data_IF_795823601221
#
_entry.id   IF_795823601221
#
_cell.length_a   1.000
_cell.length_b   1.000
_cell.length_c   1.000
_cell.angle_alpha   90.00
_cell.angle_beta   90.00
_cell.angle_gamma   90.00
#
_symmetry.space_group_name_H-M   'P 1'
#
loop_
_entity.id
_entity.type
_entity.pdbx_description
1 polymer ?
#
# COMPACT_ATOMS: atom_id res chain seq x y z
N UNK A 1 12.86 12.00 15.36
CA UNK A 1 13.46 12.15 14.26
C UNK A 1 12.57 12.70 13.03
N UNK A 2 13.12 13.79 12.48
CA UNK A 2 12.15 14.61 11.66
C UNK A 2 11.88 13.78 10.03
N UNK A 3 10.83 13.35 9.65
CA UNK A 3 10.42 12.72 8.66
C UNK A 3 9.12 13.45 8.25
N UNK A 4 8.86 12.73 6.90
CA UNK A 4 7.66 13.05 6.36
C UNK A 4 7.14 11.83 5.92
N UNK A 5 5.39 11.94 5.64
CA UNK A 5 4.89 10.72 5.27
C UNK A 5 3.45 11.20 5.15
N UNK A 6 2.82 10.24 4.29
CA UNK A 6 1.09 10.48 4.25
C UNK A 6 0.45 9.10 3.76
N UNK A 7 -0.72 9.21 3.60
CA UNK A 7 -1.65 8.10 2.98
C UNK A 7 -1.20 7.71 1.06
N UNK A 8 -0.42 6.96 1.05
CA UNK A 8 -0.18 6.58 0.05
C UNK A 8 -1.76 5.62 -1.23
N UNK A 9 -1.86 4.70 -0.67
CA UNK A 9 -2.18 4.24 -1.29
C UNK A 9 -3.59 3.01 -0.71
N UNK A 10 -4.30 2.17 -1.71
CA UNK A 10 -5.34 1.10 -1.43
C UNK A 10 -4.80 0.15 -1.94
N UNK A 11 -4.20 -0.97 -1.28
CA UNK A 11 -4.36 -2.42 -1.69
C UNK A 11 -5.37 -3.42 -1.96
N UNK A 12 -5.98 -4.02 -2.71
CA UNK A 12 -7.05 -5.10 -2.85
C UNK A 12 -6.47 -6.38 -2.81
N UNK A 13 -6.32 -6.85 -1.77
CA UNK A 13 -5.27 -8.25 -1.48
C UNK A 13 -6.38 -9.51 -2.07
N UNK A 14 -6.10 -10.04 -3.18
CA UNK A 14 -6.87 -11.35 -3.62
C UNK A 14 -6.70 -12.58 -3.20
N UNK A 15 -7.19 -13.15 -2.46
CA UNK A 15 -6.73 -14.81 -2.22
C UNK A 15 -7.36 -15.64 -4.15
N UNK A 16 -6.79 -15.31 -4.89
CA UNK A 16 -7.38 -15.81 -6.38
C UNK A 16 -6.30 -16.51 -7.15
N UNK A 17 -6.31 -17.82 -7.56
CA UNK A 17 -5.27 -18.04 -8.63
C UNK A 17 -5.82 -17.32 -9.87
N UNK A 18 -6.01 -16.12 -10.71
CA UNK A 18 -6.21 -15.36 -11.17
C UNK A 18 -6.90 -13.83 -11.30
N UNK A 19 -5.47 -13.05 -10.91
CA UNK A 19 -5.16 -11.90 -10.47
C UNK A 19 -6.05 -10.91 -11.60
N UNK A 20 -5.84 -10.77 -13.26
CA UNK A 20 -6.55 -10.58 -14.22
C UNK A 20 -7.91 -10.41 -14.11
N UNK A 21 -8.55 -11.64 -13.98
CA UNK A 21 -9.91 -11.68 -13.34
C UNK A 21 -10.27 -10.84 -12.59
N UNK A 22 -9.84 -11.16 -11.47
CA UNK A 22 -9.86 -9.81 -10.28
C UNK A 22 -10.05 -8.76 -10.61
N UNK A 23 -8.83 -8.19 -11.08
CA UNK A 23 -8.82 -6.82 -11.74
C UNK A 23 -9.93 -6.35 -12.51
N UNK A 24 -10.46 -7.32 -13.51
CA UNK A 24 -11.31 -6.79 -14.55
C UNK A 24 -12.75 -6.46 -13.94
N UNK A 25 -12.79 -7.62 -12.79
CA UNK A 25 -13.87 -7.07 -11.50
C UNK A 25 -13.87 -5.61 -11.00
N UNK A 26 -12.96 -5.37 -10.32
CA UNK A 26 -12.66 -4.38 -9.54
C UNK A 26 -12.65 -2.61 -10.75
N UNK A 27 -11.83 -3.03 -11.93
CA UNK A 27 -11.81 -2.32 -13.09
C UNK A 27 -13.91 -1.13 -13.30
N UNK A 28 -14.16 -2.57 -13.36
CA UNK A 28 -15.18 -2.25 -14.09
C UNK A 28 -15.88 -1.84 -12.71
N UNK A 29 -15.98 -2.57 -11.72
CA UNK A 29 -16.58 -1.45 -10.45
C UNK A 29 -16.88 -0.30 -9.96
N UNK A 30 -15.29 -0.05 -10.10
CA UNK A 30 -14.47 1.46 -9.72
C UNK A 30 -14.87 2.27 -10.66
N UNK A 31 -14.85 1.80 -11.79
CA UNK A 31 -14.46 2.37 -13.17
C UNK A 31 -13.17 3.00 -13.34
N UNK A 32 -11.93 2.17 -13.18
CA UNK A 32 -11.00 2.74 -13.21
C UNK A 32 -10.06 1.88 -14.24
N UNK A 33 -9.17 2.22 -15.06
CA UNK A 33 -8.88 1.58 -15.85
C UNK A 33 -8.11 0.33 -15.52
N UNK A 34 -7.51 -0.52 -16.12
CA UNK A 34 -6.53 -1.75 -15.96
C UNK A 34 -5.00 -1.18 -16.38
N UNK A 35 -4.25 -0.52 -14.98
CA UNK A 35 -3.00 -0.35 -15.46
C UNK A 35 -2.12 -1.76 -15.88
N UNK A 36 -0.61 -1.04 -15.01
CA UNK A 36 0.70 -2.07 -15.21
C UNK A 36 0.20 -3.53 -14.11
N UNK A 37 0.76 -4.19 -14.49
CA UNK A 37 0.45 -6.06 -14.11
C UNK A 37 2.32 -6.35 -14.32
N UNK A 38 2.28 -6.48 -12.98
CA UNK A 38 4.03 -6.91 -12.68
C UNK A 38 3.70 -8.18 -11.99
N UNK A 39 4.42 -9.44 -12.52
CA UNK A 39 4.46 -10.85 -11.95
C UNK A 39 6.22 -10.95 -11.57
N UNK A 40 6.42 -11.50 -10.33
CA UNK A 40 7.69 -11.73 -9.64
C UNK A 40 7.23 -13.03 -9.83
N UNK A 41 8.52 -13.55 -8.73
CA UNK A 41 8.45 -15.16 -8.52
C UNK A 41 7.27 -15.80 -7.71
N UNK A 42 6.77 -14.94 -6.56
CA UNK A 42 5.86 -15.34 -5.91
C UNK A 42 4.97 -14.18 -5.46
N UNK A 43 5.33 -13.03 -6.37
CA UNK A 43 4.47 -11.94 -6.58
C UNK A 43 3.55 -11.50 -7.75
N UNK A 44 2.34 -10.54 -7.38
CA UNK A 44 1.45 -10.89 -8.71
C UNK A 44 0.81 -9.59 -8.36
N UNK A 45 0.86 -8.71 -9.02
CA UNK A 45 0.31 -7.04 -9.09
C UNK A 45 -0.37 -6.24 -10.05
N UNK A 46 -1.55 -5.86 -9.90
CA UNK A 46 -2.16 -4.82 -10.88
C UNK A 46 -2.17 -3.81 -10.55
N UNK A 47 -1.92 -2.82 -11.30
CA UNK A 47 -2.26 -1.47 -10.28
C UNK A 47 -3.98 -0.93 -11.96
N UNK A 48 -4.71 -0.08 -10.86
CA UNK A 48 -5.97 0.49 -11.31
C UNK A 48 -5.42 1.99 -11.51
N UNK A 49 -6.17 3.01 -12.97
CA UNK A 49 -5.14 3.70 -13.06
C UNK A 49 -6.60 4.82 -12.81
N UNK A 50 -6.54 6.34 -12.85
CA UNK A 50 -7.26 7.43 -12.74
C UNK A 50 -7.97 7.72 -11.31
N UNK A 51 -6.82 7.38 -10.80
CA UNK A 51 -7.42 7.77 -9.21
C UNK A 51 -6.67 8.97 -8.86
N UNK A 52 -7.16 9.89 -8.21
CA UNK A 52 -6.21 11.15 -7.52
C UNK A 52 -4.70 11.06 -7.50
N UNK A 53 -4.37 12.14 -7.90
CA UNK A 53 -2.83 12.62 -7.79
C UNK A 53 -2.43 12.26 -6.15
N UNK A 54 -1.29 11.54 -6.19
CA UNK A 54 -0.63 10.79 -4.95
C UNK A 54 -1.56 9.07 -4.42
N UNK A 55 -2.66 9.41 -4.94
CA UNK A 55 -3.51 7.91 -4.48
C UNK A 55 -3.33 6.97 -5.48
N UNK A 56 -2.63 5.92 -5.23
CA UNK A 56 -2.88 4.67 -5.89
C UNK A 56 -3.72 3.46 -5.39
N UNK A 57 -4.16 3.00 -6.47
CA UNK A 57 -5.12 1.27 -5.98
C UNK A 57 -4.91 0.79 -7.10
N UNK A 58 -4.39 -0.28 -6.20
CA UNK A 58 -4.16 -1.58 -7.08
C UNK A 58 -4.45 -3.14 -6.38
N UNK A 59 -4.27 -4.31 -7.06
CA UNK A 59 -4.82 -5.10 -6.51
C UNK A 59 -3.16 -6.70 -6.49
N UNK A 60 -3.17 -7.10 -5.33
CA UNK A 60 -2.13 -7.91 -5.02
C UNK A 60 -2.86 -9.44 -5.26
N UNK A 61 -1.95 -10.26 -5.65
CA UNK A 61 -1.91 -11.84 -5.33
C UNK A 61 -1.69 -12.01 -3.87
N UNK A 62 -2.71 -13.09 -2.99
CA UNK A 62 -1.79 -13.44 -1.88
C UNK A 62 -3.02 -14.83 -1.46
N UNK A 63 -1.87 -15.19 -0.31
CA UNK A 63 -2.16 -16.93 -0.08
C UNK A 63 -3.24 -16.60 1.25
N UNK A 64 -3.27 -15.62 1.99
CA UNK A 64 -4.16 -15.07 2.97
C UNK A 64 -5.67 -15.17 2.30
N UNK A 65 -6.54 -15.03 3.13
CA UNK A 65 -8.00 -14.47 2.95
C UNK A 65 -8.45 -13.13 2.26
N UNK A 66 -8.83 -12.80 1.54
CA UNK A 66 -8.73 -11.51 0.45
C UNK A 66 -9.19 -10.38 2.07
N UNK A 67 -8.80 -9.32 1.59
CA UNK A 67 -8.66 -7.75 2.57
C UNK A 67 -8.37 -6.80 1.83
N UNK A 68 -8.71 -5.31 2.35
CA UNK A 68 -7.97 -4.04 1.77
C UNK A 68 -6.66 -3.76 3.05
N UNK A 69 -5.59 -3.83 2.26
CA UNK A 69 -4.92 -2.83 2.93
C UNK A 69 -4.08 -1.44 2.68
N UNK A 70 -4.07 -0.69 3.82
CA UNK A 70 -3.29 0.78 3.12
C UNK A 70 -2.10 0.76 3.26
N UNK A 71 -1.37 1.46 2.51
CA UNK A 71 -0.27 2.11 1.87
C UNK A 71 0.28 3.00 2.62
N UNK A 72 1.08 3.46 3.59
CA UNK A 72 1.83 4.50 4.13
C UNK A 72 3.05 4.94 2.89
N UNK A 73 3.59 6.04 2.84
CA UNK A 73 4.41 6.14 1.86
C UNK A 73 5.72 7.09 2.80
N UNK A 74 6.53 6.69 3.31
CA UNK A 74 7.34 7.63 3.74
C UNK A 74 9.02 7.83 3.62
N UNK A 75 9.63 9.31 3.77
CA UNK A 75 10.83 9.16 3.08
C UNK A 75 11.95 8.57 4.26
N UNK A 76 11.30 8.16 4.95
CA UNK A 76 12.59 7.95 6.04
C UNK A 76 11.40 6.47 6.95
N UNK A 77 11.31 5.23 6.36
CA UNK A 77 10.20 3.80 6.54
C UNK A 77 10.31 3.53 7.90
N UNK A 78 12.00 3.67 8.89
CA UNK A 78 11.76 3.03 10.19
C UNK A 78 11.48 4.39 11.13
N UNK A 79 12.02 5.57 10.80
CA UNK A 79 11.01 7.20 11.30
C UNK A 79 9.78 6.66 11.68
N UNK A 80 9.17 6.24 10.57
CA UNK A 80 7.63 6.13 10.61
C UNK A 80 7.13 5.01 11.46
N UNK A 81 8.09 3.84 11.04
CA UNK A 81 7.98 2.61 11.93
C UNK A 81 7.81 3.26 13.34
N UNK A 82 8.38 3.60 13.85
CA UNK A 82 8.84 3.87 14.90
C UNK A 82 7.69 4.57 15.65
N UNK A 83 7.45 6.03 14.81
CA UNK A 83 6.39 7.03 15.07
C UNK A 83 4.95 5.78 15.27
N UNK A 84 4.86 5.13 14.46
CA UNK A 84 3.30 4.28 14.69
C UNK A 84 3.35 2.81 15.60
N UNK A 85 4.27 2.64 16.06
CA UNK A 85 4.72 1.86 17.48
C UNK A 85 4.75 2.65 18.49
N UNK A 86 5.08 4.17 18.64
CA UNK A 86 4.31 4.79 19.43
C UNK A 86 2.96 4.95 19.49
N UNK A 87 2.04 4.99 18.36
CA UNK A 87 0.60 4.81 18.85
C UNK A 87 0.19 3.84 18.84
N UNK A 88 0.66 2.64 18.79
CA UNK A 88 0.63 1.32 19.13
C UNK A 88 0.36 0.17 17.93
N UNK A 89 0.80 0.47 16.96
CA UNK A 89 1.46 -0.30 16.48
C UNK A 89 2.40 -1.30 16.23
N UNK A 90 2.39 -2.61 15.80
CA UNK A 90 3.16 -3.40 15.73
C UNK A 90 4.01 -3.79 14.52
N UNK A 91 5.29 -3.47 14.51
CA UNK A 91 6.07 -4.09 13.31
C UNK A 91 5.51 -5.38 13.09
N UNK A 92 5.55 -6.41 12.01
CA UNK A 92 5.70 -7.65 11.68
C UNK A 92 6.46 -8.11 11.19
N UNK A 93 6.93 -7.29 9.78
CA UNK A 93 7.98 -7.71 9.26
C UNK A 93 8.59 -6.63 8.09
N UNK A 94 9.96 -6.59 7.54
CA UNK A 94 10.30 -6.37 6.90
C UNK A 94 9.98 -7.06 5.56
N UNK A 95 9.83 -6.68 4.42
CA UNK A 95 9.18 -7.46 2.88
C UNK A 95 9.66 -6.76 1.83
N UNK A 96 10.48 -7.40 1.43
CA UNK A 96 11.40 -6.74 0.50
C UNK A 96 11.92 -5.55 -0.16
N UNK A 97 10.94 -4.53 -0.08
CA UNK A 97 11.76 -2.86 0.74
C UNK A 97 10.42 -2.13 1.43
N UNK A 98 9.58 -2.69 2.10
CA UNK A 98 8.90 -2.11 3.07
C UNK A 98 8.58 -2.77 4.04
N UNK A 99 7.96 -1.80 4.95
CA UNK A 99 7.49 -2.61 6.78
C UNK A 99 5.89 -3.24 6.31
N UNK A 100 5.99 -3.95 6.84
CA UNK A 100 4.37 -4.68 7.30
C UNK A 100 4.29 -4.65 8.57
N UNK A 101 3.09 -3.87 8.83
CA UNK A 101 2.57 -3.36 10.68
C UNK A 101 1.42 -4.01 10.73
N UNK A 102 1.08 -3.63 11.93
CA UNK A 102 -0.51 -4.03 12.33
C UNK A 102 -0.94 -2.98 13.24
N UNK A 103 -2.03 -2.07 13.61
CA UNK A 103 -2.68 -1.31 13.86
C UNK A 103 -3.28 -2.15 15.09
N UNK A 104 -3.24 -1.17 15.99
CA UNK A 104 -4.16 -1.73 17.39
C UNK A 104 -5.27 -2.20 17.00
N UNK A 105 -5.70 -2.26 16.07
CA UNK A 105 -7.68 -2.26 15.50
C UNK A 105 -7.20 -3.83 15.23
N UNK A 106 -6.21 -4.27 14.59
CA UNK A 106 -5.67 -5.47 13.67
C UNK A 106 -5.94 -5.42 12.35
N UNK A 107 -5.79 -4.37 11.95
CA UNK A 107 -5.34 -3.94 10.42
C UNK A 107 -4.36 -4.17 10.24
N UNK A 108 -3.86 -4.50 9.22
CA UNK A 108 -2.80 -5.00 8.46
C UNK A 108 -2.39 -3.15 7.06
N UNK A 109 -1.24 -2.65 7.29
CA UNK A 109 -0.94 -1.78 6.54
C UNK A 109 0.95 -1.99 6.04
N UNK A 110 1.18 -1.24 4.96
CA UNK A 110 2.25 -0.76 5.05
C UNK A 110 2.99 0.01 4.66
N UNK A 111 4.11 -0.14 4.89
CA UNK A 111 5.07 1.87 5.16
C UNK A 111 6.26 1.55 3.86
N UNK A 112 5.96 1.53 3.15
CA UNK A 112 7.00 2.30 1.94
C UNK A 112 7.35 3.16 0.99
N UNK A 113 8.66 3.17 0.61
CA UNK A 113 9.23 4.23 0.18
C UNK A 113 8.38 5.90 -0.47
N UNK A 114 8.64 6.81 0.15
CA UNK A 114 8.04 8.09 -0.52
C UNK A 114 9.19 7.94 -1.70
N UNK A 115 8.67 7.84 -2.99
CA UNK A 115 9.28 8.52 -4.15
C UNK A 115 9.76 9.65 -4.98
N UNK A 116 8.15 10.03 -4.63
CA UNK A 116 7.52 11.39 -5.30
C UNK A 116 7.00 12.50 -4.26
N UNK A 117 7.26 13.25 -3.59
CA UNK A 117 6.69 13.93 -1.93
C UNK A 117 5.97 14.89 -3.23
N UNK A 118 6.57 15.69 -4.23
CA UNK A 118 5.82 16.66 -5.05
C UNK A 118 4.59 16.16 -5.66
N UNK A 119 4.30 14.87 -5.70
CA UNK A 119 3.03 14.89 -6.32
C UNK A 119 1.76 14.90 -5.37
N UNK A 120 0.83 15.02 -5.58
CA UNK A 120 -0.65 15.28 -4.60
C UNK A 120 -0.49 15.95 -3.28
N UNK A 121 -1.28 15.62 -2.61
CA UNK A 121 -1.51 17.01 -1.36
C UNK A 121 0.15 16.33 -1.10
N UNK A 122 0.07 17.63 0.04
CA UNK A 122 1.71 17.41 0.79
C UNK A 122 1.71 16.84 2.05
N UNK A 123 2.73 15.84 1.93
CA UNK A 123 2.84 15.07 3.13
C UNK A 123 3.20 15.85 4.28
N UNK A 124 2.82 14.91 5.30
CA UNK A 124 3.05 15.40 6.71
C UNK A 124 4.39 15.46 7.14
N UNK A 125 4.73 16.44 8.07
CA UNK A 125 5.92 16.50 8.34
C UNK A 125 6.25 16.47 10.18
N UNK A 126 6.61 15.57 10.41
CA UNK A 126 7.22 14.96 11.89
C UNK A 126 8.46 15.21 12.35
N UNK A 127 8.44 15.90 13.51
CA UNK A 127 9.46 16.14 14.19
C UNK A 127 9.68 15.30 16.08
#
# INVERSE_FOLDING_TARGET
MAHRSRLSGLIIDCETGELLSAATFWSQALGLPVGGHEVGETSEYVGLEGTAAGLSVGLQRVTHPSRVHLDIEADDQDAEAARLEALGARRIGWVKRWWVMEAPTGHRFCIVKMDKPDEGPPPNAWT
#
